data_IF_756798965416
#
_entry.id   IF_756798965416
#
_cell.length_a   1.000
_cell.length_b   1.000
_cell.length_c   1.000
_cell.angle_alpha   90.00
_cell.angle_beta   90.00
_cell.angle_gamma   90.00
#
_symmetry.space_group_name_H-M   'P 1'
#
loop_
_entity.id
_entity.type
_entity.pdbx_description
1 polymer ?
#
# COMPACT_ATOMS: atom_id res chain seq x y z
N UNK A 1 9.90 22.38 -14.13
CA UNK A 1 9.89 20.79 -14.28
C UNK A 1 9.13 19.82 -13.47
N UNK A 2 8.34 19.40 -13.55
CA UNK A 2 7.69 18.65 -12.56
C UNK A 2 8.46 17.82 -11.91
N UNK A 3 8.57 17.80 -10.53
CA UNK A 3 10.12 16.77 -9.85
C UNK A 3 8.97 15.42 -9.72
N UNK A 4 8.84 14.80 -11.03
CA UNK A 4 8.64 13.60 -10.60
C UNK A 4 9.78 12.23 -10.60
N UNK A 5 9.01 11.31 -9.63
CA UNK A 5 9.61 10.01 -9.17
C UNK A 5 8.93 8.72 -8.71
N UNK A 6 9.74 7.73 -9.34
CA UNK A 6 9.21 6.61 -9.30
C UNK A 6 10.03 5.32 -9.33
N UNK A 7 9.91 4.32 -8.49
CA UNK A 7 10.50 3.18 -7.81
C UNK A 7 11.05 2.50 -9.10
N UNK A 8 12.49 2.14 -8.92
CA UNK A 8 12.83 1.30 -9.92
C UNK A 8 12.38 -0.18 -10.31
N UNK A 9 12.81 -0.89 -11.25
CA UNK A 9 12.09 -1.78 -12.40
C UNK A 9 10.77 -1.67 -12.02
N UNK A 10 10.27 -1.07 -12.83
CA UNK A 10 8.81 -0.53 -12.89
C UNK A 10 7.54 -1.96 -13.36
N UNK A 11 8.22 -3.06 -13.59
CA UNK A 11 7.90 -4.34 -14.03
C UNK A 11 6.48 -5.37 -13.15
N UNK A 12 6.50 -4.07 -12.26
CA UNK A 12 5.58 -4.67 -10.84
C UNK A 12 3.89 -5.11 -11.70
N UNK A 13 3.85 -5.93 -11.25
CA UNK A 13 2.44 -6.40 -11.56
C UNK A 13 1.35 -5.93 -11.04
N UNK A 14 0.15 -5.47 -10.91
CA UNK A 14 -1.18 -5.74 -10.17
C UNK A 14 -1.32 -6.90 -9.90
N UNK A 15 -2.51 -6.82 -8.82
CA UNK A 15 -2.88 -7.97 -8.39
C UNK A 15 -4.59 -7.83 -7.62
N UNK A 16 -5.15 -8.13 -8.05
CA UNK A 16 -6.94 -8.25 -7.19
C UNK A 16 -7.04 -8.52 -5.94
N UNK A 17 -7.62 -7.91 -5.17
CA UNK A 17 -7.59 -8.22 -3.83
C UNK A 17 -9.24 -9.71 -4.01
N UNK A 18 -8.41 -10.75 -3.06
CA UNK A 18 -9.22 -11.93 -3.60
C UNK A 18 -10.83 -11.56 -3.05
N UNK A 19 -10.75 -10.69 -1.96
CA UNK A 19 -12.14 -10.50 -0.94
C UNK A 19 -11.99 -9.18 -0.56
N UNK A 20 -13.34 -8.43 -0.57
CA UNK A 20 -13.72 -6.71 0.05
C UNK A 20 -12.13 -6.74 1.11
N UNK A 21 -12.20 -7.46 2.16
CA UNK A 21 -10.79 -7.18 3.01
C UNK A 21 -9.62 -7.45 2.76
N UNK A 22 -9.01 -7.97 1.80
CA UNK A 22 -7.80 -7.90 1.90
C UNK A 22 -7.26 -7.81 0.78
N UNK A 23 -7.25 -6.11 0.93
CA UNK A 23 -6.72 -5.03 -0.06
C UNK A 23 -5.03 -5.34 0.72
N UNK A 24 -5.24 -5.17 1.53
CA UNK A 24 -3.56 -5.97 2.41
C UNK A 24 -2.50 -6.71 2.21
N UNK A 25 -3.43 -7.86 1.92
CA UNK A 25 -2.52 -8.67 1.58
C UNK A 25 -1.84 -9.18 0.11
N UNK A 26 -3.08 -8.74 -0.64
CA UNK A 26 -2.34 -8.06 -2.18
C UNK A 26 -1.22 -6.75 -2.29
N UNK A 27 -1.62 -6.10 -1.71
CA UNK A 27 -0.60 -5.17 -1.80
C UNK A 27 0.94 -5.35 -1.06
N UNK A 28 0.63 -6.47 -0.06
CA UNK A 28 2.05 -7.40 0.38
C UNK A 28 2.81 -7.84 -1.04
N UNK A 29 1.44 -9.18 -1.58
CA UNK A 29 1.84 -9.95 -2.57
C UNK A 29 2.70 -8.95 -3.70
N UNK A 30 2.53 -7.67 -4.01
CA UNK A 30 3.00 -7.08 -4.79
C UNK A 30 4.25 -6.70 -4.62
N UNK A 31 4.32 -5.95 -3.15
CA UNK A 31 6.15 -5.74 -3.07
C UNK A 31 6.94 -7.01 -2.99
N UNK A 32 6.01 -8.11 -2.73
CA UNK A 32 7.37 -8.87 -2.75
C UNK A 32 7.47 -9.56 -4.36
N UNK A 33 6.57 -9.64 -4.92
CA UNK A 33 6.61 -9.68 -6.39
C UNK A 33 7.57 -8.68 -7.20
N UNK A 34 7.36 -7.14 -6.81
CA UNK A 34 8.51 -6.20 -7.23
C UNK A 34 9.76 -6.41 -6.78
N UNK A 35 9.89 -7.32 -5.44
CA UNK A 35 11.29 -7.37 -5.14
C UNK A 35 11.97 -8.76 -5.85
N UNK A 36 11.44 -9.03 -6.08
CA UNK A 36 11.96 -10.30 -7.24
C UNK A 36 11.45 -11.35 -6.69
N UNK A 37 10.93 -11.79 -5.74
CA UNK A 37 10.22 -13.30 -4.95
C UNK A 37 9.53 -14.06 -6.17
N UNK A 38 10.00 -15.24 -6.38
CA UNK A 38 8.74 -16.60 -6.98
C UNK A 38 7.63 -16.20 -6.87
N UNK A 39 6.68 -16.32 -8.11
CA UNK A 39 4.93 -16.09 -7.72
C UNK A 39 4.47 -17.09 -6.80
N UNK A 40 4.99 -18.25 -6.95
CA UNK A 40 4.20 -19.24 -5.82
C UNK A 40 4.50 -19.38 -4.58
N UNK A 41 5.54 -18.76 -4.34
CA UNK A 41 6.12 -18.60 -3.07
C UNK A 41 5.72 -17.36 -2.20
N UNK A 42 4.99 -16.48 -2.75
CA UNK A 42 4.86 -15.07 -2.09
C UNK A 42 3.71 -14.99 -1.30
N UNK A 43 2.15 -15.65 -1.38
CA UNK A 43 1.21 -16.00 -0.90
C UNK A 43 1.74 -16.66 0.31
N UNK A 44 2.08 -17.70 1.04
CA UNK A 44 2.33 -18.44 1.35
C UNK A 44 3.61 -17.76 2.45
N UNK A 45 4.40 -17.24 1.73
CA UNK A 45 5.69 -16.79 3.01
C UNK A 45 4.65 -15.74 3.35
N UNK A 46 3.86 -14.40 2.74
CA UNK A 46 3.33 -13.42 3.34
C UNK A 46 2.22 -14.05 4.40
N UNK A 47 1.55 -14.86 4.57
CA UNK A 47 0.81 -15.25 5.11
C UNK A 47 0.91 -16.07 6.50
N UNK A 48 2.18 -16.72 6.18
CA UNK A 48 3.40 -17.91 7.24
C UNK A 48 3.64 -16.67 7.92
N UNK A 49 4.17 -15.91 7.47
CA UNK A 49 5.41 -14.79 8.29
C UNK A 49 4.57 -14.02 9.35
N UNK A 50 3.42 -13.72 8.71
CA UNK A 50 2.37 -12.42 9.31
C UNK A 50 1.56 -13.46 10.72
N UNK A 51 1.30 -14.62 10.37
CA UNK A 51 0.29 -15.58 11.60
C UNK A 51 1.68 -15.80 12.32
N UNK A 52 3.23 -16.26 11.87
CA UNK A 52 3.99 -16.45 12.90
C UNK A 52 4.32 -15.07 13.44
N UNK A 53 4.42 -14.34 13.54
CA UNK A 53 4.16 -12.90 14.24
C UNK A 53 3.39 -12.93 15.32
N UNK A 54 2.59 -13.48 15.17
CA UNK A 54 1.12 -13.18 16.14
C UNK A 54 -0.64 -11.93 15.64
N UNK A 55 -0.11 -12.58 14.32
CA UNK A 55 -1.38 -11.51 13.87
C UNK A 55 -2.60 -12.21 13.24
N UNK A 56 -3.58 -12.11 13.82
CA UNK A 56 -4.92 -13.12 13.60
C UNK A 56 -5.37 -12.96 12.58
N UNK A 57 -4.88 -13.90 11.69
CA UNK A 57 -5.30 -14.37 10.54
C UNK A 57 -6.52 -14.28 10.10
N UNK A 58 -7.14 -14.91 10.70
CA UNK A 58 -8.72 -15.30 10.45
C UNK A 58 -9.51 -13.92 10.85
N UNK A 59 -9.33 -12.60 11.82
CA UNK A 59 -9.83 -11.47 11.62
C UNK A 59 -9.48 -11.00 10.52
N UNK A 60 -7.94 -11.02 9.99
CA UNK A 60 -7.46 -10.35 9.15
C UNK A 60 -8.26 -10.30 7.70
N UNK A 61 -8.39 -11.40 7.51
CA UNK A 61 -9.32 -11.69 6.37
C UNK A 61 -10.49 -11.42 6.56
N UNK A 62 -11.07 -11.67 8.15
CA UNK A 62 -12.92 -11.46 7.70
C UNK A 62 -12.85 -9.83 7.83
N UNK A 63 -12.24 -9.06 7.91
CA UNK A 63 -12.20 -7.90 8.52
C UNK A 63 -11.42 -6.80 8.25
N UNK A 64 -10.23 -7.37 7.31
CA UNK A 64 -8.88 -6.54 7.39
C UNK A 64 -7.91 -6.63 8.23
N UNK A 65 -6.86 -6.13 7.56
CA UNK A 65 -5.50 -6.00 8.48
C UNK A 65 -5.98 -4.40 9.65
N UNK A 66 -6.15 -4.56 10.68
CA UNK A 66 -6.33 -3.32 11.55
C UNK A 66 -4.65 -2.48 11.34
N UNK A 67 -5.16 -1.27 11.94
CA UNK A 67 -4.13 -0.32 11.73
C UNK A 67 -2.99 -0.29 12.62
N UNK A 68 -3.14 -1.07 14.28
CA UNK A 68 -2.53 -1.27 15.24
C UNK A 68 -1.76 -1.84 14.54
N UNK A 69 -1.67 -3.19 13.96
CA UNK A 69 -1.27 -4.04 13.17
C UNK A 69 0.25 -4.16 12.06
N UNK A 70 -0.43 -2.58 11.48
CA UNK A 70 0.41 -2.70 10.19
C UNK A 70 2.22 -1.98 10.76
N UNK A 71 2.25 -1.79 11.51
CA UNK A 71 3.95 -1.83 12.22
C UNK A 71 4.68 -3.28 12.54
N UNK A 72 3.60 -3.88 13.12
CA UNK A 72 4.19 -5.50 13.48
C UNK A 72 4.20 -5.95 12.22
N UNK A 73 2.97 -6.03 11.29
CA UNK A 73 3.06 -6.89 10.04
C UNK A 73 4.39 -6.22 9.08
N UNK A 74 4.67 -4.92 8.81
CA UNK A 74 5.52 -4.49 8.01
C UNK A 74 7.34 -5.04 8.56
N UNK A 75 7.20 -5.22 9.92
CA UNK A 75 8.72 -5.76 10.42
C UNK A 75 8.37 -6.99 9.96
N UNK A 76 7.62 -7.65 10.64
CA UNK A 76 7.65 -9.26 10.46
C UNK A 76 8.04 -9.29 8.70
N UNK A 77 7.64 -8.87 7.95
CA UNK A 77 8.25 -9.14 6.60
C UNK A 77 9.03 -7.96 5.58
N UNK A 78 10.13 -7.70 6.93
CA UNK A 78 11.67 -6.68 6.60
C UNK A 78 11.45 -6.25 5.99
N UNK A 79 9.89 -5.29 6.14
CA UNK A 79 9.92 -3.73 5.75
C UNK A 79 10.29 -2.81 6.39
N UNK A 80 10.90 -1.83 6.02
CA UNK A 80 10.84 -0.24 6.74
C UNK A 80 9.70 0.36 6.82
N UNK A 81 9.19 0.26 8.11
CA UNK A 81 7.93 0.96 8.15
C UNK A 81 7.93 2.31 8.74
N UNK A 82 6.86 3.45 8.02
CA UNK A 82 6.96 4.76 8.37
C UNK A 82 5.80 5.40 9.18
N UNK A 83 5.65 6.02 10.34
CA UNK A 83 4.94 6.83 10.90
C UNK A 83 5.44 8.28 11.01
N UNK A 84 4.29 8.93 10.93
CA UNK A 84 4.58 10.61 10.87
C UNK A 84 3.99 10.87 12.17
N UNK A 85 3.90 12.39 12.82
CA UNK A 85 3.48 12.57 14.11
C UNK A 85 2.92 14.21 12.84
N UNK A 86 2.58 13.92 11.76
CA UNK A 86 1.48 14.76 10.39
C UNK A 86 1.16 14.16 9.64
N UNK A 87 0.71 14.47 8.64
CA UNK A 87 0.18 14.28 7.35
C UNK A 87 0.79 14.04 6.31
N UNK A 88 1.10 13.07 5.99
CA UNK A 88 2.12 12.50 4.83
C UNK A 88 2.15 13.46 3.82
N UNK A 89 3.61 13.94 3.30
CA UNK A 89 3.44 15.09 2.25
C UNK A 89 4.00 14.03 1.18
N UNK A 90 4.09 15.10 0.14
CA UNK A 90 4.57 14.68 -1.11
C UNK A 90 6.07 14.02 -0.53
N UNK A 91 6.74 15.03 -0.61
CA UNK A 91 8.57 14.78 -0.07
C UNK A 91 8.45 13.81 0.50
N UNK A 92 7.49 13.48 1.70
CA UNK A 92 7.84 11.73 1.92
C UNK A 92 7.66 10.90 1.23
N UNK A 93 6.39 10.75 0.20
CA UNK A 93 6.56 9.63 -0.65
C UNK A 93 7.67 9.86 -1.56
N UNK A 94 7.93 10.89 -2.39
CA UNK A 94 9.29 11.03 -2.87
C UNK A 94 10.30 10.45 -2.94
N UNK A 95 10.95 11.03 -1.18
CA UNK A 95 12.08 9.85 -0.87
C UNK A 95 11.88 8.88 -0.82
N UNK A 96 10.61 7.80 -0.64
CA UNK A 96 10.40 6.21 -0.37
C UNK A 96 10.00 5.90 -1.33
N UNK A 97 9.34 5.92 -2.76
CA UNK A 97 9.39 5.60 -4.20
C UNK A 97 11.06 5.39 -4.89
N UNK A 98 11.25 6.42 -4.52
CA UNK A 98 12.83 6.17 -4.99
C UNK A 98 13.56 5.02 -4.59
N UNK A 99 13.16 4.17 -3.79
CA UNK A 99 13.87 2.66 -3.18
C UNK A 99 12.81 1.80 -3.66
N UNK A 100 11.60 2.07 -3.77
CA UNK A 100 11.08 0.63 -3.84
C UNK A 100 9.15 1.51 -3.75
N UNK A 101 8.53 0.36 -4.57
CA UNK A 101 7.34 0.59 -4.31
C UNK A 101 6.62 0.79 -2.84
N UNK A 102 5.67 1.69 -2.85
CA UNK A 102 4.97 1.86 -1.56
C UNK A 102 3.69 1.54 -0.84
N UNK A 103 3.83 0.60 -0.15
CA UNK A 103 2.69 -0.19 0.54
C UNK A 103 1.58 0.85 1.47
N UNK A 104 0.46 1.66 1.49
CA UNK A 104 0.09 2.47 1.96
C UNK A 104 -1.31 2.19 2.28
N UNK A 105 -1.17 2.42 3.40
CA UNK A 105 -2.93 2.69 3.79
C UNK A 105 -3.79 3.80 3.95
N UNK A 106 -4.81 4.26 3.41
CA UNK A 106 -5.34 5.51 3.74
C UNK A 106 -7.02 5.28 3.69
N UNK A 107 -7.86 6.28 3.94
CA UNK A 107 -8.76 6.31 3.70
C UNK A 107 -9.67 6.93 2.65
N UNK A 108 -9.39 6.19 1.20
CA UNK A 108 -9.93 6.43 -0.12
C UNK A 108 -11.73 5.89 0.28
N UNK A 109 -11.96 5.05 0.40
CA UNK A 109 -13.13 5.01 0.72
C UNK A 109 -13.98 5.65 1.96
N UNK A 110 -15.20 5.75 2.06
CA UNK A 110 -16.08 6.27 2.70
C UNK A 110 -16.18 5.10 3.99
N UNK A 111 -15.45 5.33 5.30
CA UNK A 111 -15.76 4.72 6.12
C UNK A 111 -14.79 3.51 6.44
N UNK A 112 -14.23 3.23 4.87
CA UNK A 112 -13.12 2.15 5.20
C UNK A 112 -11.67 2.61 4.84
N UNK A 113 -11.12 1.84 5.38
CA UNK A 113 -9.59 1.88 4.85
C UNK A 113 -9.07 1.00 3.98
N UNK A 114 -8.45 1.48 2.83
CA UNK A 114 -7.86 0.57 1.76
C UNK A 114 -6.10 1.11 1.83
N UNK A 115 -6.41 0.09 0.77
CA UNK A 115 -4.45 -0.29 0.42
C UNK A 115 -3.93 0.05 -0.55
N UNK A 116 -3.28 1.09 -0.96
CA UNK A 116 -2.80 0.96 -2.24
C UNK A 116 -1.43 1.11 -2.29
N UNK A 117 -0.47 0.70 -3.73
CA UNK A 117 0.76 0.15 -3.69
C UNK A 117 1.48 1.02 -4.66
N UNK A 118 2.00 2.44 -4.51
CA UNK A 118 2.82 3.73 -4.61
C UNK A 118 3.80 3.68 -5.47
N UNK A 119 4.03 3.78 -6.89
CA UNK A 119 5.01 3.49 -7.58
C UNK A 119 5.66 4.81 -8.13
N UNK A 120 5.05 5.85 -8.10
CA UNK A 120 5.25 7.33 -8.60
C UNK A 120 4.98 8.27 -7.94
N UNK A 121 5.11 9.00 -8.00
CA UNK A 121 4.49 10.39 -7.38
C UNK A 121 5.44 11.71 -8.04
N UNK A 122 4.06 12.81 -8.36
CA UNK A 122 5.14 14.31 -9.05
C UNK A 122 4.38 14.93 -8.03
N UNK A 123 4.22 16.42 -8.11
CA UNK A 123 3.78 17.33 -7.32
C UNK A 123 1.88 17.39 -7.63
N UNK A 124 1.75 17.11 -8.97
CA UNK A 124 0.18 16.95 -9.02
C UNK A 124 -0.89 15.74 -9.09
N UNK A 125 0.16 14.75 -9.53
CA UNK A 125 -0.80 13.45 -9.04
C UNK A 125 0.37 12.03 -9.04
N UNK A 126 -0.19 10.91 -8.35
CA UNK A 126 0.65 10.00 -7.93
C UNK A 126 -0.15 8.75 -9.08
N UNK A 127 0.85 8.20 -9.41
CA UNK A 127 0.96 6.00 -9.30
C UNK A 127 1.02 5.79 -8.70
N UNK A 128 0.19 4.40 -9.14
CA UNK A 128 -0.67 3.24 -7.91
C UNK A 128 -1.36 2.46 -8.36
N UNK A 129 -0.86 1.22 -7.66
CA UNK A 129 -1.86 -0.12 -8.20
C UNK A 129 -3.04 -0.33 -7.26
N UNK A 130 -4.07 -0.64 -7.43
CA UNK A 130 -5.51 -0.68 -6.92
C UNK A 130 -5.80 -1.83 -6.73
N UNK A 131 -5.69 -2.83 -5.32
CA UNK A 131 -6.22 -3.98 -5.38
C UNK A 131 -8.07 -4.08 -5.83
N UNK A 132 -8.65 -3.38 -5.27
CA UNK A 132 -9.90 -3.05 -5.67
C UNK A 132 -10.10 -2.74 -7.20
N UNK A 133 -11.64 -3.24 -7.45
CA UNK A 133 -11.62 -3.71 -9.39
C UNK A 133 -13.33 -3.50 -8.61
N UNK A 134 -14.05 -3.18 -9.82
CA UNK A 134 -15.71 -3.02 -9.91
C UNK A 134 -16.12 -4.20 -10.41
N UNK A 135 -16.03 -3.84 -11.35
CA UNK A 135 -16.41 -5.50 -12.34
C UNK A 135 -15.03 -6.35 -13.07
N UNK A 136 -13.96 -5.86 -13.02
CA UNK A 136 -12.86 -6.81 -13.70
C UNK A 136 -11.61 -6.81 -12.78
N UNK A 137 -11.22 -8.35 -12.51
CA UNK A 137 -9.88 -8.36 -11.84
C UNK A 137 -8.59 -7.40 -12.56
N UNK A 138 -8.87 -7.57 -13.63
CA UNK A 138 -7.54 -6.82 -14.68
C UNK A 138 -7.40 -5.82 -14.38
N UNK A 139 -8.67 -4.77 -13.73
CA UNK A 139 -8.42 -3.27 -13.32
C UNK A 139 -7.50 -3.31 -12.33
N UNK A 140 -7.16 -3.93 -11.32
CA UNK A 140 -6.57 -4.13 -10.14
C UNK A 140 -4.68 -4.38 -10.86
N UNK A 141 -5.06 -4.94 -11.91
CA UNK A 141 -3.55 -5.20 -12.63
C UNK A 141 -2.74 -3.74 -13.19
N UNK A 142 -3.24 -2.81 -13.52
CA UNK A 142 -2.88 -1.70 -14.12
C UNK A 142 -2.69 -0.69 -13.15
N UNK A 143 -1.85 0.66 -13.66
CA UNK A 143 -1.43 1.44 -12.96
C UNK A 143 -2.78 2.47 -13.54
N UNK A 144 -3.15 2.75 -11.94
CA UNK A 144 -3.92 4.25 -12.05
C UNK A 144 -3.23 5.40 -11.17
N UNK A 145 -3.85 6.25 -11.89
CA UNK A 145 -3.02 7.62 -11.40
C UNK A 145 -4.61 8.83 -11.10
N UNK A 146 -4.07 9.36 -9.83
CA UNK A 146 -5.18 10.19 -9.33
C UNK A 146 -4.08 11.44 -8.78
N UNK A 147 -4.99 12.36 -8.64
CA UNK A 147 -4.15 13.98 -8.07
C UNK A 147 -3.76 13.41 -6.51
N UNK A 148 -2.44 14.32 -6.33
CA UNK A 148 -1.46 13.89 -5.49
C UNK A 148 -2.12 14.56 -3.97
N UNK A 149 -3.23 15.63 -4.48
CA UNK A 149 -4.52 15.61 -3.26
C UNK A 149 -5.30 14.75 -2.66
N UNK A 150 -5.76 14.23 -4.00
CA UNK A 150 -6.71 12.93 -3.61
C UNK A 150 -5.84 11.94 -2.83
N UNK A 151 -4.47 11.44 -2.87
CA UNK A 151 -4.10 10.27 -2.67
C UNK A 151 -4.14 11.00 -0.93
N UNK A 152 -3.08 12.20 -0.98
CA UNK A 152 -2.82 12.97 0.63
C UNK A 152 -3.89 12.55 1.52
N UNK A 153 -5.05 13.69 1.24
CA UNK A 153 -6.29 14.41 1.71
C UNK A 153 -7.39 13.67 1.39
N UNK A 154 -7.74 12.80 0.13
CA UNK A 154 -8.82 13.12 -0.13
C UNK A 154 -10.41 13.71 -0.66
N UNK A 155 -11.15 13.66 -0.06
CA UNK A 155 -11.94 14.57 -0.57
C UNK A 155 -12.40 15.82 0.87
N UNK A 156 -11.42 15.67 2.46
CA UNK A 156 -11.33 15.97 3.43
C UNK A 156 -12.84 15.88 4.24
N UNK A 157 -14.13 15.32 3.78
CA UNK A 157 -14.81 14.86 4.14
C UNK A 157 -15.05 13.73 5.11
N UNK A 158 -15.14 12.78 3.94
CA UNK A 158 -15.42 11.09 4.72
C UNK A 158 -14.24 10.43 3.50
N UNK A 159 -13.52 11.03 2.64
CA UNK A 159 -12.49 10.39 2.38
C UNK A 159 -11.61 11.18 2.59
N UNK A 160 -10.14 10.74 3.80
CA UNK A 160 -9.10 11.23 4.30
C UNK A 160 -7.87 10.69 3.69
N UNK A 161 -7.62 10.60 2.45
CA UNK A 161 -6.31 9.92 2.18
C UNK A 161 -5.82 9.13 3.14
N UNK A 162 -4.39 9.45 2.60
CA UNK A 162 -3.27 8.91 4.01
C UNK A 162 -3.02 9.96 5.27
N UNK A 163 -4.01 11.46 5.11
CA UNK A 163 -3.76 11.97 6.63
C UNK A 163 -5.23 11.00 6.85
N UNK A 164 -5.20 10.67 6.96
CA UNK A 164 -6.34 9.16 8.00
C UNK A 164 -5.30 8.76 9.00
N UNK A 165 -4.24 7.83 8.15
CA UNK A 165 -3.71 7.02 9.32
C UNK A 165 -2.26 7.51 9.32
N UNK A 166 -1.76 8.82 9.31
CA UNK A 166 -0.63 8.62 9.42
C UNK A 166 0.40 8.38 10.87
N UNK A 167 -0.22 8.34 12.09
CA UNK A 167 0.27 8.07 13.02
C UNK A 167 0.07 6.56 13.29
N UNK A 168 -0.63 5.87 12.32
CA UNK A 168 -0.74 4.50 12.47
C UNK A 168 0.29 3.65 11.57
N UNK A 169 2.07 4.00 10.89
CA UNK A 169 2.54 3.65 10.29
C UNK A 169 1.99 3.14 8.78
N UNK A 170 1.76 4.40 7.98
CA UNK A 170 0.73 3.89 6.57
C UNK A 170 1.45 3.75 5.53
N UNK A 171 2.98 3.60 5.93
CA UNK A 171 3.63 3.32 4.64
C UNK A 171 4.45 2.63 4.88
N UNK A 172 4.54 1.75 4.37
CA UNK A 172 5.62 0.29 4.09
C UNK A 172 6.40 -0.03 2.75
N UNK A 173 8.05 -0.17 2.72
CA UNK A 173 8.62 -0.18 1.72
C UNK A 173 9.87 -0.84 2.12
N UNK A 174 10.53 -1.37 1.22
CA UNK A 174 11.63 -2.11 0.73
C UNK A 174 13.24 -0.78 1.30
N UNK A 175 14.03 -0.90 2.07
CA UNK A 175 15.10 -0.41 2.26
C UNK A 175 16.20 -0.51 1.23
N UNK A 176 16.96 0.20 0.79
CA UNK A 176 18.31 -0.27 0.69
C UNK A 176 19.55 -0.58 1.84
#
# INVERSE_FOLDING_TARGET
MSDYSRCPNPKLRGEPQSIDSMCWFAGYTMLFRWRGMEEKKIREHVWNTLDGAGIDMQDARSTGLKLKDNKKAGMALGLKVRGYGQPVTVHNLRELVRHSPVWATGRWFENTNHVYVIVGVSDDWVEYYDPWYEYNPNEAMEIRKSSTEWILSGDSKTRNGLAHTFQWFPLQYFGR
#
